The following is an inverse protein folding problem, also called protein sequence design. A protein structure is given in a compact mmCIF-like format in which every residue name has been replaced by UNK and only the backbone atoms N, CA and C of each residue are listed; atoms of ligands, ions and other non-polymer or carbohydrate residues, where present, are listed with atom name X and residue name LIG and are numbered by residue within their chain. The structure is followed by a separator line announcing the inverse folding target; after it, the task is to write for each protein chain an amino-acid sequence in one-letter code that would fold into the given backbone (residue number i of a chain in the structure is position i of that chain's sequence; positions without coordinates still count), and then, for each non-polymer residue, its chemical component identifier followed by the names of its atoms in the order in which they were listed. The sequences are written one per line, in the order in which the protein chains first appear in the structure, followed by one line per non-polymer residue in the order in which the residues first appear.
data_IF_868472550465
#
_entry.id   IF_868472550465
#
_cell.length_a   1.000
_cell.length_b   1.000
_cell.length_c   1.000
_cell.angle_alpha   90.00
_cell.angle_beta   90.00
_cell.angle_gamma   90.00
#
_symmetry.space_group_name_H-M   'P 1'
#
loop_
_entity.id
_entity.type
_entity.pdbx_description
1 polymer ?
#
# COMPACT_ATOMS: atom_id res chain seq x y z
N UNK A 1 -6.33 -2.54 24.09
CA UNK A 1 -6.90 -1.71 23.43
C UNK A 1 -5.54 -0.41 22.87
N UNK A 2 -5.03 0.15 24.12
CA UNK A 2 -4.62 1.08 23.77
C UNK A 2 -3.19 0.96 22.94
N UNK A 3 -2.53 -0.03 23.32
CA UNK A 3 -1.36 -0.61 22.06
C UNK A 3 -2.06 -0.67 20.58
N UNK A 4 -3.38 -1.47 20.03
CA UNK A 4 -3.63 -1.42 18.52
C UNK A 4 -4.03 0.11 18.04
N UNK A 5 -3.85 1.23 19.09
CA UNK A 5 -4.32 1.94 18.45
C UNK A 5 -2.79 2.95 17.68
N UNK A 6 -1.78 2.57 18.84
CA UNK A 6 -0.29 3.21 18.98
C UNK A 6 -0.08 1.97 17.77
N UNK A 7 -0.20 1.25 16.88
CA UNK A 7 0.02 0.53 16.15
C UNK A 7 -0.39 1.24 14.58
N UNK A 8 -1.63 1.36 14.96
CA UNK A 8 -2.14 1.88 13.61
C UNK A 8 -1.99 2.83 13.32
N UNK A 9 -1.21 3.96 14.32
CA UNK A 9 -1.00 5.44 14.00
C UNK A 9 0.42 5.13 13.26
N UNK A 10 0.95 4.26 13.98
CA UNK A 10 2.61 4.23 12.86
C UNK A 10 2.75 3.33 11.63
N UNK A 11 1.34 2.29 11.75
CA UNK A 11 1.31 1.91 10.41
C UNK A 11 0.78 3.02 9.57
N UNK A 12 0.39 3.87 9.93
CA UNK A 12 0.05 4.99 8.83
C UNK A 12 1.15 5.63 8.53
N UNK A 13 1.62 5.88 9.86
CA UNK A 13 3.23 6.95 9.05
C UNK A 13 3.96 6.30 7.88
N UNK A 14 4.29 4.83 8.40
CA UNK A 14 4.64 4.05 7.53
C UNK A 14 4.68 3.82 5.96
N UNK A 15 3.08 3.82 6.23
CA UNK A 15 2.31 3.53 5.20
C UNK A 15 2.67 4.94 3.80
N UNK A 16 2.76 6.41 4.63
CA UNK A 16 2.85 7.55 3.52
C UNK A 16 4.59 7.26 2.92
N UNK A 17 5.41 7.50 4.52
CA UNK A 17 6.98 6.88 4.64
C UNK A 17 7.18 6.36 3.20
N UNK A 18 6.96 4.71 3.26
CA UNK A 18 7.21 3.64 2.27
C UNK A 18 7.65 4.22 0.79
N UNK A 19 6.59 4.81 0.54
CA UNK A 19 5.95 4.98 -0.98
C UNK A 19 6.95 6.52 -1.66
N UNK A 20 7.49 7.30 -0.63
CA UNK A 20 8.39 8.43 -0.87
C UNK A 20 9.77 7.60 -0.94
N UNK A 21 10.36 6.85 0.17
CA UNK A 21 11.57 6.42 -0.05
C UNK A 21 12.02 5.31 -1.23
N UNK A 22 10.95 4.20 -1.18
CA UNK A 22 10.79 3.38 -2.84
C UNK A 22 10.27 4.24 -4.23
N UNK A 23 10.13 5.59 -4.17
CA UNK A 23 9.98 6.18 -5.03
C UNK A 23 11.81 6.73 -5.80
N UNK A 24 12.80 7.04 -4.38
CA UNK A 24 13.47 7.60 -4.75
C UNK A 24 14.39 6.59 -4.73
N UNK A 25 14.30 5.18 -4.33
CA UNK A 25 15.30 4.25 -5.08
C UNK A 25 14.92 3.57 -6.23
N UNK A 26 13.58 3.70 -6.72
CA UNK A 26 13.43 3.81 -8.09
C UNK A 26 13.86 4.42 -9.18
N UNK A 27 13.93 6.14 -8.91
CA UNK A 27 14.35 6.71 -9.40
C UNK A 27 16.19 6.34 -9.64
N UNK A 28 16.76 6.44 -8.38
CA UNK A 28 18.38 6.21 -8.41
C UNK A 28 18.55 4.91 -9.29
N UNK A 29 18.23 3.77 -8.52
CA UNK A 29 17.99 2.25 -9.73
C UNK A 29 17.51 2.05 -10.67
N UNK A 30 16.45 2.37 -11.08
CA UNK A 30 15.47 1.86 -12.06
C UNK A 30 14.52 0.76 -11.28
N UNK A 31 13.16 1.23 -11.88
CA UNK A 31 11.88 0.42 -11.24
C UNK A 31 12.35 -1.19 -11.19
N UNK A 32 12.63 -1.76 -11.72
CA UNK A 32 12.80 -3.31 -11.83
C UNK A 32 14.07 -3.48 -10.70
N UNK A 33 15.04 -3.18 -10.81
CA UNK A 33 16.74 -3.25 -9.67
C UNK A 33 15.91 -3.32 -8.04
N UNK A 34 15.57 -1.94 -8.07
CA UNK A 34 14.76 -1.13 -6.90
C UNK A 34 13.97 -2.46 -6.44
N UNK A 35 12.79 -2.66 -7.03
CA UNK A 35 11.70 -3.72 -6.73
C UNK A 35 12.15 -5.49 -6.45
N UNK A 36 13.50 -5.67 -7.45
CA UNK A 36 13.84 -6.60 -6.97
C UNK A 36 14.73 -6.66 -5.65
N UNK A 37 15.32 -5.67 -5.11
CA UNK A 37 16.30 -5.14 -3.89
C UNK A 37 14.98 -5.21 -3.09
N UNK A 38 14.01 -4.61 -2.93
CA UNK A 38 13.00 -4.51 -2.06
C UNK A 38 12.35 -5.95 -1.84
N UNK A 39 12.43 -6.62 -2.76
CA UNK A 39 11.47 -8.12 -2.28
C UNK A 39 12.73 -8.84 -1.68
N UNK A 40 13.59 -8.98 -2.20
CA UNK A 40 14.56 -10.07 -1.78
C UNK A 40 14.94 -9.32 -0.10
N UNK A 41 14.92 -8.18 0.30
CA UNK A 41 15.15 -7.45 1.56
C UNK A 41 13.34 -7.88 2.26
N UNK A 42 12.40 -8.04 2.12
CA UNK A 42 11.86 -8.13 2.25
C UNK A 42 11.36 -10.07 2.38
N UNK A 43 11.75 -10.60 1.53
CA UNK A 43 11.93 -12.29 1.65
C UNK A 43 12.90 -12.04 2.73
N UNK A 44 14.12 -11.97 3.11
CA UNK A 44 15.54 -12.14 4.13
C UNK A 44 14.67 -11.74 5.26
N UNK A 45 13.87 -10.26 5.23
CA UNK A 45 13.40 -10.09 6.82
C UNK A 45 12.35 -11.11 7.03
N UNK A 46 11.95 -11.79 6.13
CA UNK A 46 10.24 -12.64 6.46
C UNK A 46 11.23 -14.25 7.03
N UNK A 47 12.22 -14.71 6.43
CA UNK A 47 12.89 -16.01 6.79
C UNK A 47 13.95 -15.40 8.58
N UNK A 48 14.14 -14.66 8.29
CA UNK A 48 14.92 -14.21 9.83
C UNK A 48 13.70 -14.69 11.02
N UNK A 49 12.64 -13.71 10.66
CA UNK A 49 11.58 -14.00 11.33
C UNK A 49 10.95 -15.18 11.45
N UNK A 50 10.86 -16.13 10.82
CA UNK A 50 10.60 -17.46 10.36
C UNK A 50 11.39 -18.41 11.39
N UNK A 51 13.08 -18.15 11.44
CA UNK A 51 13.82 -18.32 12.16
C UNK A 51 13.67 -17.66 13.73
N UNK A 52 13.03 -16.77 13.88
CA UNK A 52 13.09 -16.96 15.37
C UNK A 52 11.75 -17.04 15.76
N UNK A 53 10.99 -16.99 15.11
CA UNK A 53 9.24 -17.05 15.91
C UNK A 53 8.73 -18.23 15.66
N UNK A 54 9.04 -19.36 14.72
CA UNK A 54 8.79 -20.38 14.66
C UNK A 54 9.62 -21.55 15.12
N UNK A 55 9.05 -23.38 15.00
CA UNK A 55 9.48 -24.07 15.12
C UNK A 55 10.16 -24.83 14.04
N UNK A 56 10.86 -25.42 14.09
CA UNK A 56 11.86 -26.09 12.70
C UNK A 56 10.61 -27.16 12.07
N UNK A 57 9.59 -27.62 12.22
CA UNK A 57 8.64 -28.61 11.79
C UNK A 57 7.92 -27.80 11.30
N UNK A 58 7.82 -26.41 10.58
CA UNK A 58 7.54 -25.81 9.87
C UNK A 58 7.79 -26.53 8.49
N UNK A 59 9.53 -26.28 7.85
CA UNK A 59 9.84 -26.93 7.01
C UNK A 59 9.31 -28.51 6.96
N UNK A 60 9.21 -29.31 7.61
CA UNK A 60 8.48 -30.27 7.21
C UNK A 60 7.22 -30.92 6.62
N UNK A 61 6.69 -29.56 6.72
CA UNK A 61 5.34 -29.39 6.08
C UNK A 61 4.81 -28.64 4.90
N UNK A 62 6.56 -28.10 4.48
CA UNK A 62 6.36 -27.36 3.35
C UNK A 62 5.62 -28.24 2.19
N UNK A 63 6.51 -29.19 1.88
CA UNK A 63 5.94 -30.18 0.56
C UNK A 63 4.75 -30.65 0.42
N UNK A 64 3.58 -30.44 2.06
CA UNK A 64 2.57 -30.90 1.69
C UNK A 64 1.27 -29.86 1.48
N UNK A 65 2.15 -28.46 1.28
CA UNK A 65 0.86 -27.19 0.55
C UNK A 65 0.96 -27.08 -0.61
N UNK A 66 -0.25 -27.27 -0.95
CA UNK A 66 -0.44 -27.25 -2.31
C UNK A 66 -0.22 -25.75 -2.87
N UNK A 67 0.24 -26.17 -4.10
CA UNK A 67 1.06 -24.96 -4.98
C UNK A 67 0.54 -23.51 -5.14
N UNK A 68 -1.22 -23.53 -4.90
CA UNK A 68 -1.76 -22.03 -5.17
C UNK A 68 -1.47 -21.57 -3.95
N UNK A 69 -1.01 -21.59 -2.62
CA UNK A 69 -0.63 -21.19 -1.62
C UNK A 69 0.57 -20.42 -1.69
N UNK A 70 1.25 -20.53 -3.04
CA UNK A 70 2.53 -19.71 -3.06
C UNK A 70 2.05 -18.66 -3.93
N UNK A 71 1.17 -18.22 -4.95
CA UNK A 71 0.75 -17.52 -5.52
C UNK A 71 0.64 -16.06 -5.02
N UNK A 72 0.28 -15.95 -3.19
CA UNK A 72 0.47 -14.71 -2.95
C UNK A 72 1.67 -14.08 -2.81
N UNK A 73 3.12 -14.53 -2.77
CA UNK A 73 4.68 -14.30 -3.25
C UNK A 73 4.59 -13.70 -4.68
N UNK A 74 4.12 -14.53 -5.93
CA UNK A 74 4.11 -13.64 -6.76
C UNK A 74 3.39 -12.58 -7.28
N UNK A 75 1.84 -12.59 -6.76
CA UNK A 75 0.89 -11.27 -6.50
C UNK A 75 1.54 -10.47 -5.57
N UNK A 76 2.55 -10.42 -4.60
CA UNK A 76 3.24 -9.41 -3.74
C UNK A 76 4.65 -9.03 -4.65
N UNK A 77 5.02 -9.91 -5.34
CA UNK A 77 6.38 -9.30 -6.29
C UNK A 77 5.80 -8.00 -7.06
N UNK A 78 3.98 -8.79 -8.13
CA UNK A 78 3.78 -7.86 -9.30
C UNK A 78 3.61 -6.61 -8.63
N UNK A 79 2.58 -6.70 -7.55
CA UNK A 79 2.50 -5.49 -6.52
C UNK A 79 3.35 -4.57 -6.30
N UNK A 80 4.42 -4.87 -5.50
CA UNK A 80 5.75 -3.83 -5.69
C UNK A 80 6.35 -3.43 -6.26
N UNK A 81 6.25 -3.99 -7.66
CA UNK A 81 7.33 -3.90 -8.87
C UNK A 81 6.09 -2.82 -9.35
N UNK A 82 4.46 -2.75 -9.78
CA UNK A 82 3.95 -1.90 -9.90
C UNK A 82 3.98 -0.84 -9.36
N UNK A 83 4.22 -0.54 -7.63
CA UNK A 83 4.30 0.47 -6.68
C UNK A 83 5.52 0.99 -6.78
N UNK A 84 6.52 0.17 -7.31
CA UNK A 84 7.64 1.33 -7.93
C UNK A 84 7.76 2.08 -8.81
N UNK A 85 7.28 1.64 -9.96
CA UNK A 85 6.78 1.96 -11.15
C UNK A 85 5.87 3.37 -10.83
N UNK A 86 4.67 3.09 -10.16
CA UNK A 86 4.29 4.47 -9.88
C UNK A 86 4.12 5.75 -9.07
N UNK A 87 4.90 4.92 -8.38
CA UNK A 87 6.02 5.92 -6.83
C UNK A 87 6.80 6.99 -8.50
N UNK A 88 7.37 6.93 -9.29
CA UNK A 88 8.59 7.85 -9.95
C UNK A 88 7.31 8.57 -11.06
N UNK A 89 6.06 8.48 -10.87
CA UNK A 89 5.04 9.23 -11.88
C UNK A 89 3.62 9.93 -11.38
N UNK A 90 3.86 8.93 -9.81
CA UNK A 90 2.78 10.46 -9.26
C UNK A 90 3.37 10.83 -8.04
N UNK A 91 2.60 11.54 -7.17
CA UNK A 91 2.70 11.81 -5.95
C UNK A 91 2.48 10.76 -5.13
N UNK A 92 3.22 10.54 -4.17
CA UNK A 92 3.20 9.15 -2.82
C UNK A 92 1.44 9.25 -2.24
N UNK A 93 1.36 10.80 -2.26
CA UNK A 93 -0.06 10.91 -1.63
C UNK A 93 -1.63 10.26 -2.54
N UNK A 94 -1.54 10.21 -3.63
CA UNK A 94 -2.20 9.11 -4.66
C UNK A 94 -1.81 7.91 -4.59
N UNK A 95 -0.73 7.86 -4.65
CA UNK A 95 -0.40 6.33 -4.47
C UNK A 95 -1.13 5.58 -3.69
N UNK A 96 -0.96 5.99 -1.65
CA UNK A 96 -1.53 5.78 -1.10
C UNK A 96 -2.88 5.44 -0.66
N UNK A 97 -3.59 6.48 -1.67
CA UNK A 97 -5.23 6.54 -2.06
C UNK A 97 -5.57 5.42 -2.74
N UNK A 98 -4.72 5.11 -3.73
CA UNK A 98 -5.51 4.19 -4.76
C UNK A 98 -5.12 3.01 -3.80
N UNK A 99 -4.15 2.59 -3.19
CA UNK A 99 -3.74 1.92 -2.45
C UNK A 99 -5.39 1.80 -1.59
N UNK A 100 -5.57 2.75 -0.53
CA UNK A 100 -6.72 1.99 0.58
C UNK A 100 -7.80 2.18 -0.67
N UNK A 101 -7.98 2.84 -1.21
CA UNK A 101 -9.52 2.48 -2.39
C UNK A 101 -9.59 0.64 -2.58
N UNK A 102 -8.26 0.39 -3.35
CA UNK A 102 -8.02 -0.83 -4.20
C UNK A 102 -8.58 -1.76 -2.89
N UNK A 103 -7.27 -1.65 -1.93
CA UNK A 103 -8.04 -3.22 -0.28
C UNK A 103 -8.91 -3.02 0.13
N UNK A 104 -9.60 -1.72 0.31
CA UNK A 104 -10.63 -1.76 0.84
C UNK A 104 -12.45 -2.24 -0.20
N UNK A 105 -12.11 -1.90 -1.42
CA UNK A 105 -12.55 -2.48 -2.05
C UNK A 105 -12.56 -3.99 -2.17
N UNK A 106 -11.33 -4.10 -2.46
CA UNK A 106 -11.21 -5.71 -2.91
C UNK A 106 -11.33 -6.85 -1.37
N UNK A 107 -11.42 -6.03 0.16
CA UNK A 107 -11.64 -6.49 0.70
C UNK A 107 -13.68 -7.05 1.28
N UNK A 108 -14.14 -5.93 0.45
CA UNK A 108 -15.12 -5.60 0.47
C UNK A 108 -15.93 -7.21 -0.14
N UNK A 109 -15.36 -7.04 -1.51
CA UNK A 109 -15.70 -8.03 -2.45
C UNK A 109 -15.57 -9.43 -2.05
N UNK A 110 -13.79 -9.51 -1.14
CA UNK A 110 -13.61 -10.86 -0.64
C UNK A 110 -14.40 -11.03 0.40
N UNK A 111 -15.12 -10.67 1.72
CA UNK A 111 -15.87 -10.49 2.44
C UNK A 111 -17.08 -11.71 2.40
N UNK A 112 -17.65 -10.80 1.46
CA UNK A 112 -19.26 -11.06 0.45
C UNK A 112 -18.78 -11.95 0.32
N UNK A 113 -17.90 -12.57 -1.28
CA UNK A 113 -17.58 -13.66 -1.62
C UNK A 113 -17.51 -15.04 -0.94
N UNK A 114 -17.14 -14.92 0.40
CA UNK A 114 -15.94 -15.73 1.12
C UNK A 114 -16.51 -16.42 2.71
N UNK A 115 -17.12 -14.69 3.17
CA UNK A 115 -18.03 -15.08 4.50
C UNK A 115 -19.69 -14.58 4.49
N UNK A 116 -19.80 -14.70 3.38
CA UNK A 116 -21.35 -13.74 2.89
C UNK A 116 -21.46 -12.75 3.81
N UNK A 117 -20.62 -12.11 4.22
CA UNK A 117 -20.81 -10.81 4.69
C UNK A 117 -20.38 -9.47 4.02
N UNK A 118 -21.43 -8.21 4.04
CA UNK A 118 -21.20 -7.18 3.65
C UNK A 118 -21.16 -5.89 4.63
N UNK A 119 -20.52 -5.36 4.48
CA UNK A 119 -20.36 -4.08 5.61
C UNK A 119 -20.10 -2.52 4.76
N UNK A 120 -21.86 -2.53 4.69
CA UNK A 120 -22.08 -0.81 4.56
C UNK A 120 -21.42 0.06 4.80
N UNK A 121 -20.91 0.60 6.17
CA UNK A 121 -20.05 1.51 6.84
C UNK A 121 -18.96 1.72 5.86
N UNK A 122 -18.12 0.74 5.34
CA UNK A 122 -16.97 0.57 4.46
C UNK A 122 -17.28 1.43 3.66
N UNK A 123 -18.45 1.02 3.06
CA UNK A 123 -18.76 1.66 1.59
C UNK A 123 -18.83 3.30 1.56
N UNK A 124 -19.45 4.04 2.82
CA UNK A 124 -19.55 5.17 3.12
C UNK A 124 -17.73 5.35 3.57
N UNK A 125 -16.96 5.13 4.22
CA UNK A 125 -15.64 5.16 4.54
C UNK A 125 -15.26 5.52 2.80
N UNK A 126 -15.24 4.67 1.96
CA UNK A 126 -14.78 4.86 0.83
C UNK A 126 -15.09 6.42 -0.03
N UNK A 127 -16.76 6.67 0.20
CA UNK A 127 -17.15 7.77 -0.57
C UNK A 127 -16.46 8.67 0.22
N UNK A 128 -16.41 8.89 1.70
CA UNK A 128 -15.90 10.09 2.38
C UNK A 128 -14.21 10.17 2.02
N UNK A 129 -13.75 9.33 1.31
CA UNK A 129 -12.60 9.38 0.91
C UNK A 129 -12.15 9.91 -0.42
N UNK A 130 -13.24 9.81 -1.41
CA UNK A 130 -12.99 10.11 -2.68
C UNK A 130 -13.82 11.23 -2.54
N UNK A 131 -15.12 12.08 -1.51
CA UNK A 131 -15.20 13.10 -1.28
C UNK A 131 -13.96 14.00 -1.34
N UNK A 132 -13.17 13.64 -0.17
CA UNK A 132 -12.24 14.63 0.49
C UNK A 132 -11.01 14.88 -0.55
N UNK A 133 -10.83 14.19 -1.92
CA UNK A 133 -9.89 13.68 -2.89
C UNK A 133 -10.56 14.80 -3.74
N UNK A 134 -11.96 14.83 -4.00
CA UNK A 134 -12.58 15.56 -4.80
C UNK A 134 -12.05 17.25 -4.31
N UNK A 135 -12.50 17.46 -3.07
CA UNK A 135 -12.52 18.38 -2.65
C UNK A 135 -11.01 19.17 -2.76
N UNK A 136 -10.17 18.48 -2.33
CA UNK A 136 -8.46 18.81 -2.93
C UNK A 136 -8.47 19.36 -4.35
N UNK A 137 -8.74 18.60 -5.28
CA UNK A 137 -7.95 19.00 -6.58
C UNK A 137 -9.37 20.32 -7.09
N UNK A 138 -10.40 19.84 -6.40
CA UNK A 138 -11.00 21.71 -6.87
C UNK A 138 -10.67 22.65 -6.13
N UNK A 139 -10.02 22.68 -5.00
CA UNK A 139 -9.57 23.77 -3.93
C UNK A 139 -8.24 24.29 -5.20
N UNK A 140 -7.64 23.19 -5.93
CA UNK A 140 -5.94 23.67 -6.88
C UNK A 140 -6.50 23.73 -8.05
N UNK A 141 -7.77 23.80 -8.81
CA UNK A 141 -8.23 24.25 -9.96
C UNK A 141 -8.48 26.11 -9.13
N UNK A 142 -9.29 26.52 -8.49
CA UNK A 142 -9.98 27.43 -8.10
C UNK A 142 -8.96 28.54 -7.74
N UNK A 143 -7.49 28.09 -6.93
CA UNK A 143 -5.96 28.94 -7.13
C UNK A 143 -5.45 28.74 -8.61
N UNK A 144 -5.64 27.91 -9.53
CA UNK A 144 -4.99 28.60 -10.82
C UNK A 144 -5.50 29.47 -11.53
N UNK A 145 -6.94 29.68 -11.13
CA UNK A 145 -8.10 30.94 -11.90
C UNK A 145 -7.51 31.80 -10.82
N UNK A 146 -7.38 32.03 -10.01
CA UNK A 146 -6.60 33.50 -9.01
C UNK A 146 -5.23 33.41 -9.04
N UNK A 147 -4.43 34.16 -10.01
CA UNK A 147 -3.23 34.23 -9.60
C UNK A 147 -3.13 35.04 -8.76
N UNK A 148 -2.43 34.90 -7.91
CA UNK A 148 -1.56 35.70 -7.08
C UNK A 148 -1.90 37.08 -7.32
N UNK A 149 -2.83 37.87 -7.41
CA UNK A 149 -2.99 39.82 -7.33
C UNK A 149 -1.94 39.89 -5.85
N UNK A 150 -1.00 39.74 -5.89
CA UNK A 150 0.19 40.51 -5.15
C UNK A 150 0.80 41.69 -5.94
N UNK A 151 0.98 42.84 -5.70
CA UNK A 151 1.75 43.92 -6.52
C UNK A 151 3.09 43.96 -6.15
N UNK A 152 3.42 44.14 -7.50
CA UNK A 152 4.78 44.39 -8.10
C UNK A 152 5.23 45.66 -6.97
N UNK A 153 6.01 45.68 -5.86
CA UNK A 153 7.04 46.48 -5.72
C UNK A 153 8.41 46.52 -5.20
#
# INVERSE_FOLDING_TARGET
MILYYVFALILGILFIVVPILNGQNALALGTFKASFFNYLSATLTAFVFLMLFSNLEVFKKLPTIPPHYYLGGLIGCLVILLLNYFTTKIKAFYIVILLFMGQMTMGLILDYSIMGQFESKRILGLLIICFGLYLQNAKKEVKQITPKDEPIL
#
